data_IF_509225834663
#
_entry.id   IF_509225834663
#
_cell.length_a   1.000
_cell.length_b   1.000
_cell.length_c   1.000
_cell.angle_alpha   90.00
_cell.angle_beta   90.00
_cell.angle_gamma   90.00
#
_symmetry.space_group_name_H-M   'P 1'
#
loop_
_entity.id
_entity.type
_entity.pdbx_description
1 polymer ?
#
# COMPACT_ATOMS: atom_id res chain seq x y z
N UNK A 1 2.88 -9.90 -14.90
CA UNK A 1 2.46 -8.59 -15.24
C UNK A 1 3.35 -7.55 -14.03
N UNK A 2 3.67 -6.13 -14.53
CA UNK A 2 4.30 -5.25 -14.27
C UNK A 2 3.53 -3.72 -14.04
N UNK A 3 3.18 -3.65 -12.79
CA UNK A 3 2.09 -2.45 -12.10
C UNK A 3 3.08 -1.28 -11.23
N UNK A 4 2.64 -0.23 -11.93
CA UNK A 4 3.37 1.10 -10.98
C UNK A 4 2.49 1.14 -9.59
N UNK A 5 3.28 1.46 -8.85
CA UNK A 5 3.35 1.84 -7.72
C UNK A 5 3.15 3.69 -7.45
N UNK A 6 1.79 4.34 -7.06
CA UNK A 6 2.25 5.69 -7.03
C UNK A 6 1.38 6.18 -5.74
N UNK A 7 1.14 7.12 -5.32
CA UNK A 7 0.26 8.16 -4.27
C UNK A 7 -0.95 8.49 -5.18
N UNK A 8 -2.04 8.13 -4.54
CA UNK A 8 -3.29 8.50 -4.82
C UNK A 8 -4.36 9.41 -4.05
N UNK A 9 -5.38 10.14 -3.85
CA UNK A 9 -6.15 10.77 -3.43
C UNK A 9 -7.25 9.39 -3.07
N UNK A 10 -7.81 9.27 -2.14
CA UNK A 10 -8.98 8.22 -1.89
C UNK A 10 -10.05 8.50 -0.65
N UNK A 11 -11.48 8.04 -1.16
CA UNK A 11 -12.40 8.68 0.37
C UNK A 11 -12.67 7.05 0.26
N UNK A 12 -12.17 6.14 1.56
CA UNK A 12 -13.18 4.60 2.09
C UNK A 12 -14.56 5.44 2.42
N UNK A 13 -15.35 4.21 2.80
CA UNK A 13 -16.35 3.62 3.18
C UNK A 13 -17.16 4.63 4.39
N UNK A 14 -15.42 4.47 5.23
CA UNK A 14 -16.01 4.95 6.85
C UNK A 14 -15.00 6.34 6.99
N UNK A 15 -14.54 6.64 6.00
CA UNK A 15 -13.53 8.16 6.02
C UNK A 15 -14.85 9.35 5.58
N UNK A 16 -14.03 10.43 6.85
CA UNK A 16 -15.20 11.87 6.64
C UNK A 16 -14.58 12.50 5.57
N UNK A 17 -13.34 12.52 4.84
CA UNK A 17 -12.87 13.01 3.80
C UNK A 17 -11.68 11.91 2.78
N UNK A 18 -10.89 13.06 2.11
CA UNK A 18 -9.85 12.10 0.99
C UNK A 18 -8.82 11.94 2.15
N UNK A 19 -7.97 11.08 1.69
CA UNK A 19 -6.84 10.82 2.20
C UNK A 19 -5.92 10.66 1.43
N UNK A 20 -4.11 10.65 1.25
CA UNK A 20 -3.42 9.87 0.39
C UNK A 20 -3.31 8.43 0.93
N UNK A 21 -3.16 7.82 -0.20
CA UNK A 21 -2.94 6.18 -0.01
C UNK A 21 -2.46 5.46 -1.31
N UNK A 22 -1.57 4.56 -1.09
CA UNK A 22 -1.09 4.28 -2.36
C UNK A 22 -1.77 3.27 -3.25
N UNK A 23 -1.40 3.54 -4.53
CA UNK A 23 -2.29 3.40 -5.90
C UNK A 23 -1.22 2.08 -6.41
N UNK A 24 -1.86 1.35 -7.24
CA UNK A 24 -1.24 0.17 -8.10
C UNK A 24 -2.27 0.75 -9.57
N UNK A 25 -1.59 1.18 -10.41
CA UNK A 25 -1.22 1.34 -11.68
C UNK A 25 -2.67 2.84 -11.62
N UNK A 26 -2.68 3.71 -10.49
CA UNK A 26 -3.51 4.53 -10.13
C UNK A 26 -4.77 3.98 -9.59
N UNK A 27 -4.85 2.86 -9.19
CA UNK A 27 -6.03 2.42 -8.56
C UNK A 27 -5.71 2.52 -7.12
N UNK A 28 -6.46 3.00 -6.09
CA UNK A 28 -6.28 2.54 -4.73
C UNK A 28 -5.94 1.84 -4.27
N UNK A 29 -4.60 1.39 -3.19
CA UNK A 29 -4.73 -0.20 -3.03
C UNK A 29 -6.08 -0.95 -2.09
N UNK A 30 -6.99 0.08 -1.68
CA UNK A 30 -7.98 -0.30 -1.08
C UNK A 30 -9.34 -1.04 -2.09
N UNK A 31 -9.10 -0.60 -3.10
CA UNK A 31 -9.74 -0.97 -4.19
C UNK A 31 -9.33 -2.16 -5.24
N UNK A 32 -7.81 -1.84 -5.26
CA UNK A 32 -7.32 -2.97 -6.29
C UNK A 32 -7.25 -4.45 -5.65
N UNK A 33 -6.76 -3.92 -4.39
CA UNK A 33 -6.66 -5.57 -3.36
C UNK A 33 -7.83 -6.66 -3.37
N UNK A 34 -8.81 -6.12 -3.17
CA UNK A 34 -10.17 -6.85 -3.18
C UNK A 34 -10.12 -7.38 -4.59
N UNK A 35 -10.50 -6.85 -5.85
CA UNK A 35 -10.19 -7.36 -6.78
C UNK A 35 -9.19 -8.77 -7.31
N UNK A 36 -7.98 -8.34 -6.46
CA UNK A 36 -7.30 -9.87 -6.71
C UNK A 36 -7.08 -10.43 -6.17
N UNK A 37 -8.35 -10.37 -4.64
CA UNK A 37 -8.13 -11.72 -3.57
C UNK A 37 -9.61 -10.71 -3.06
N UNK A 38 -10.75 -11.19 -3.10
CA UNK A 38 -11.99 -10.89 -2.57
C UNK A 38 -11.81 -11.27 -0.70
N UNK A 39 -11.40 -12.07 -0.63
CA UNK A 39 -10.62 -12.38 0.96
C UNK A 39 -9.94 -11.01 1.60
N UNK A 40 -9.78 -10.16 0.88
CA UNK A 40 -8.53 -8.66 1.81
C UNK A 40 -9.72 -7.64 1.57
N UNK A 41 -10.95 -7.77 1.20
CA UNK A 41 -12.05 -7.04 1.91
C UNK A 41 -12.04 -6.86 3.01
N UNK A 42 -11.54 -6.03 3.71
CA UNK A 42 -11.16 -5.54 5.29
C UNK A 42 -11.05 -4.19 5.52
N UNK A 43 -11.99 -3.38 4.23
CA UNK A 43 -11.72 -1.96 4.14
C UNK A 43 -10.69 -1.21 4.53
N UNK A 44 -9.47 -1.50 4.03
CA UNK A 44 -8.20 -1.34 4.39
C UNK A 44 -7.57 0.03 4.51
N UNK A 45 -6.82 0.76 4.73
CA UNK A 45 -6.61 1.86 5.06
C UNK A 45 -4.93 2.00 5.24
N UNK A 46 -4.33 2.56 3.79
CA UNK A 46 -3.06 2.51 3.97
C UNK A 46 -2.97 3.44 5.39
N UNK A 47 -1.23 2.95 6.02
CA UNK A 47 -0.80 3.70 7.39
C UNK A 47 -0.90 4.87 6.86
N UNK A 48 -0.31 5.18 5.65
CA UNK A 48 -0.11 6.51 4.59
C UNK A 48 -1.10 7.44 4.81
N UNK A 49 -2.33 6.92 5.19
CA UNK A 49 -3.26 8.28 5.09
C UNK A 49 -2.99 9.24 6.68
N UNK A 50 -2.48 8.83 7.46
CA UNK A 50 -1.68 9.52 8.79
C UNK A 50 -1.05 10.77 8.08
N UNK A 51 -0.23 11.13 6.91
CA UNK A 51 0.61 12.30 6.43
C UNK A 51 -0.57 12.74 5.92
N UNK A 52 0.02 14.30 6.10
CA UNK A 52 -0.91 15.16 5.97
C UNK A 52 -0.18 16.46 5.28
N UNK A 53 0.85 16.51 4.65
CA UNK A 53 2.09 17.07 3.57
C UNK A 53 2.59 16.19 2.48
N UNK A 54 3.10 17.33 1.65
CA UNK A 54 3.62 16.87 0.58
C UNK A 54 4.99 16.03 1.28
N UNK A 55 5.78 16.93 1.64
CA UNK A 55 7.27 16.42 2.12
C UNK A 55 6.88 15.29 3.24
N UNK A 56 6.27 14.80 3.38
CA UNK A 56 5.61 13.16 4.27
C UNK A 56 5.79 12.48 3.27
N UNK A 57 5.47 12.66 2.05
CA UNK A 57 5.02 12.03 1.45
C UNK A 57 6.26 11.53 0.56
N UNK A 58 7.17 12.73 0.22
CA UNK A 58 8.60 12.23 -0.39
C UNK A 58 9.72 11.58 0.70
N UNK A 59 9.13 11.65 2.18
CA UNK A 59 9.92 10.61 2.96
C UNK A 59 9.24 9.54 2.74
N UNK A 60 8.63 9.04 2.98
CA UNK A 60 8.01 7.70 2.18
C UNK A 60 8.90 7.18 1.22
N UNK A 61 8.44 7.46 -0.14
CA UNK A 61 9.56 7.59 -1.25
C UNK A 61 11.02 7.38 -0.94
N UNK A 62 11.82 8.30 -0.13
CA UNK A 62 13.03 8.19 0.30
C UNK A 62 13.05 6.74 0.99
N UNK A 63 12.02 6.39 1.65
CA UNK A 63 12.40 5.40 2.44
C UNK A 63 12.19 3.85 1.90
N UNK A 64 11.45 3.49 0.86
CA UNK A 64 10.72 2.68 0.25
C UNK A 64 11.40 2.30 -1.17
N UNK A 65 12.35 3.33 -1.65
CA UNK A 65 12.91 3.05 -3.26
C UNK A 65 14.14 2.57 -3.18
N UNK A 66 14.27 1.53 -3.15
CA UNK A 66 15.69 1.32 -3.65
C UNK A 66 16.49 1.44 -4.84
N UNK A 67 17.23 2.40 -4.97
CA UNK A 67 18.17 3.41 -5.39
C UNK A 67 19.00 2.25 -6.59
N UNK A 68 19.29 1.15 -6.92
CA UNK A 68 20.03 0.02 -7.75
C UNK A 68 19.10 -0.31 -8.34
N UNK A 69 19.23 0.03 -9.91
CA UNK A 69 18.81 -0.65 -10.40
C UNK A 69 18.97 -2.37 -11.05
N UNK A 70 17.80 -2.75 -11.14
CA UNK A 70 17.52 -4.09 -11.14
C UNK A 70 17.16 -5.36 -9.91
N UNK A 71 17.38 -4.22 -9.00
CA UNK A 71 17.19 -4.48 -7.31
C UNK A 71 15.38 -4.92 -7.29
N UNK A 72 15.24 -6.31 -6.47
CA UNK A 72 14.17 -6.15 -5.98
C UNK A 72 14.10 -6.23 -4.51
N UNK A 73 13.42 -5.33 -4.45
CA UNK A 73 13.07 -5.00 -2.43
C UNK A 73 12.20 -5.52 -1.88
N UNK A 74 11.51 -6.10 -0.79
CA UNK A 74 10.09 -6.23 0.09
C UNK A 74 10.29 -5.08 0.72
N UNK A 75 8.53 -4.43 -0.03
CA UNK A 75 8.17 -3.68 0.78
C UNK A 75 6.81 -3.61 1.57
N UNK A 76 7.25 -3.74 2.92
CA UNK A 76 6.04 -3.87 3.88
C UNK A 76 5.10 -2.80 3.93
N UNK A 77 3.88 -3.01 3.21
CA UNK A 77 2.81 -1.80 3.76
C UNK A 77 1.88 -2.14 4.88
N UNK A 78 1.83 -0.98 5.38
CA UNK A 78 1.03 -1.54 7.08
C UNK A 78 -0.18 -0.69 6.16
N UNK A 79 -1.26 -1.56 6.64
CA UNK A 79 -2.72 -1.35 6.29
C UNK A 79 -3.47 -1.78 7.18
N UNK A 80 -4.39 -0.95 8.00
CA UNK A 80 -5.17 -1.11 9.00
C UNK A 80 -7.14 -0.58 8.80
N UNK A 81 -7.97 -1.49 9.17
CA UNK A 81 -8.97 -1.40 8.74
C UNK A 81 -9.58 0.21 8.89
N UNK A 82 -10.53 0.88 8.35
CA UNK A 82 -11.21 1.80 8.31
C UNK A 82 -11.94 2.09 9.03
N UNK A 83 -12.61 1.01 9.79
CA UNK A 83 -13.39 0.60 10.59
C UNK A 83 -13.79 1.42 11.75
N UNK A 84 -12.59 1.91 12.54
CA UNK A 84 -11.80 1.88 13.83
C UNK A 84 -11.81 1.56 14.94
N UNK A 85 -11.42 -0.46 14.13
CA UNK A 85 -11.52 -1.93 14.66
C UNK A 85 -9.90 -1.77 14.78
N UNK A 86 -8.73 -0.37 14.78
CA UNK A 86 -7.81 -0.98 15.23
C UNK A 86 -6.71 -2.04 14.82
N UNK A 87 -7.21 -3.19 13.74
CA UNK A 87 -6.87 -4.15 13.72
C UNK A 87 -5.99 -3.34 12.31
N UNK A 88 -4.73 -3.70 12.55
CA UNK A 88 -3.83 -3.61 11.01
C UNK A 88 -3.20 -4.94 11.02
N UNK A 89 -2.91 -5.29 9.31
CA UNK A 89 -2.34 -6.23 8.35
C UNK A 89 -1.08 -5.72 8.10
N UNK A 90 0.03 -6.30 7.33
CA UNK A 90 1.28 -5.91 6.57
C UNK A 90 0.33 -6.69 5.42
N UNK A 91 0.53 -6.04 4.08
CA UNK A 91 0.91 -6.43 2.97
C UNK A 91 2.40 -6.40 2.33
N UNK A 92 2.69 -7.58 1.83
CA UNK A 92 3.82 -7.44 1.43
C UNK A 92 3.88 -7.26 0.13
N UNK A 93 4.83 -6.16 -0.24
CA UNK A 93 4.77 -5.80 -1.94
C UNK A 93 6.13 -5.64 -2.20
N UNK A 94 6.56 -6.76 -3.20
CA UNK A 94 8.01 -6.49 -3.80
C UNK A 94 8.15 -5.76 -5.12
N UNK A 95 9.20 -4.95 -4.66
CA UNK A 95 9.56 -3.73 -5.86
C UNK A 95 10.64 -4.00 -6.29
N UNK A 96 10.40 -3.79 -7.85
CA UNK A 96 11.50 -3.68 -8.62
C UNK A 96 12.31 -2.01 -9.29
N UNK A 97 13.43 -1.69 -8.92
CA UNK A 97 13.68 -0.23 -9.22
C UNK A 97 14.36 -0.77 -10.74
N UNK A 98 13.43 0.28 -11.69
CA UNK A 98 13.70 0.10 -13.21
C UNK A 98 14.44 2.06 -13.37
N UNK A 99 15.47 1.99 -14.42
CA UNK A 99 15.92 2.89 -15.34
C UNK A 99 15.35 4.69 -14.40
N UNK A 100 14.47 4.21 -15.19
CA UNK A 100 13.36 5.51 -14.90
C UNK A 100 12.42 5.94 -13.57
N UNK A 101 12.56 5.64 -12.71
CA UNK A 101 12.19 5.45 -11.48
C UNK A 101 10.53 4.58 -11.38
N UNK A 102 10.44 3.93 -12.17
CA UNK A 102 9.17 3.29 -12.34
C UNK A 102 8.96 2.13 -10.83
N UNK A 103 8.74 2.19 -10.12
CA UNK A 103 8.18 1.04 -8.78
C UNK A 103 7.40 -0.61 -9.12
N UNK A 104 7.53 -1.34 -9.38
CA UNK A 104 6.70 -2.32 -9.52
C UNK A 104 6.45 -3.10 -8.19
N UNK A 105 5.08 -3.24 -7.99
CA UNK A 105 4.67 -4.04 -6.96
C UNK A 105 3.89 -5.51 -7.91
N UNK A 106 4.03 -6.60 -6.64
CA UNK A 106 3.82 -7.75 -6.48
C UNK A 106 3.44 -8.11 -5.39
N UNK A 107 2.06 -7.84 -4.85
CA UNK A 107 1.87 -7.87 -3.95
C UNK A 107 1.16 -9.40 -3.80
N UNK A 108 1.77 -10.20 -2.97
CA UNK A 108 1.11 -11.62 -2.21
C UNK A 108 -0.16 -11.48 -1.32
N UNK A 109 -1.11 -12.04 -1.53
CA UNK A 109 -1.67 -12.46 -0.03
C UNK A 109 -0.95 -12.98 0.74
N UNK A 110 -0.82 -12.17 1.98
CA UNK A 110 -0.03 -12.72 3.35
C UNK A 110 -1.28 -13.13 4.50
N UNK A 111 -1.50 -14.42 4.42
CA UNK A 111 -2.50 -14.78 5.77
C UNK A 111 -2.13 -14.54 6.98
N UNK A 112 -2.03 -13.95 8.01
CA UNK A 112 -2.00 -13.41 9.27
C UNK A 112 -2.46 -14.38 10.41
N UNK A 113 -2.31 -15.50 10.49
CA UNK A 113 -2.84 -16.28 11.27
C UNK A 113 -2.57 -16.05 12.63
N UNK A 114 -3.77 -15.33 13.15
CA UNK A 114 -3.68 -14.88 14.75
C UNK A 114 -3.55 -15.68 15.48
N UNK A 115 -2.14 -16.43 15.80
CA UNK A 115 -2.19 -17.58 16.99
C UNK A 115 -2.75 -16.78 18.09
N UNK A 116 -4.15 -17.21 18.18
CA UNK A 116 -4.33 -16.55 20.14
C UNK A 116 -3.40 -17.22 21.39
N UNK A 117 -2.78 -16.78 21.70
CA UNK A 117 -2.41 -17.02 23.03
C UNK A 117 -2.69 -16.81 24.17
#
# INVERSE_FOLDING_TARGET
>A
MINLLSIASHKSKYSSGFYPTFAIDGVPLEVWLPRQNPAAEFDLVAAHSGLYSDEDNLLIWDRIYSTAPGWKTLVPLLVCSDDLDLTCTVIVAEQCAHEHQSVFVSVRPFHFERENR
#
